data_IF_290471292293
#
_entry.id   IF_290471292293
#
_cell.length_a   1.000
_cell.length_b   1.000
_cell.length_c   1.000
_cell.angle_alpha   90.00
_cell.angle_beta   90.00
_cell.angle_gamma   90.00
#
_symmetry.space_group_name_H-M   'P 1'
#
loop_
_entity.id
_entity.type
_entity.pdbx_description
1 polymer ?
#
# COMPACT_ATOMS: atom_id res chain seq x y z
N UNK A 1 12.57 53.51 -2.58
CA UNK A 1 12.94 52.39 -3.37
C UNK A 1 13.48 51.54 -3.21
N UNK A 2 13.36 50.35 -2.57
CA UNK A 2 14.19 48.79 -2.12
C UNK A 2 12.81 47.46 -2.78
N UNK A 3 13.18 46.93 -3.85
CA UNK A 3 13.26 45.68 -4.07
C UNK A 3 13.60 44.39 -2.88
N UNK A 4 12.25 43.14 -2.75
CA UNK A 4 12.66 42.26 -3.18
C UNK A 4 10.80 41.77 -2.68
N UNK A 5 10.01 41.04 -3.98
CA UNK A 5 9.91 39.91 -4.06
C UNK A 5 9.72 38.74 -3.07
N UNK A 6 8.40 39.11 -3.20
CA UNK A 6 7.67 37.75 -2.23
C UNK A 6 7.34 36.42 -3.17
N UNK A 7 7.23 35.59 -2.76
CA UNK A 7 7.46 34.06 -3.55
C UNK A 7 8.47 33.76 -4.14
N UNK A 8 9.56 33.14 -3.22
CA UNK A 8 9.99 31.76 -3.95
C UNK A 8 9.33 30.35 -3.96
N UNK A 9 8.91 29.74 -5.30
CA UNK A 9 9.51 28.76 -6.07
C UNK A 9 8.90 27.45 -5.23
N UNK A 10 7.91 26.76 -5.90
CA UNK A 10 7.34 25.12 -5.79
C UNK A 10 8.14 24.81 -5.28
N UNK A 11 7.41 23.78 -4.29
CA UNK A 11 8.19 22.06 -4.59
C UNK A 11 6.90 21.65 -4.45
N UNK A 12 5.94 20.92 -5.31
CA UNK A 12 5.25 19.83 -5.73
C UNK A 12 6.27 18.90 -6.09
N UNK A 13 6.42 17.71 -5.10
CA UNK A 13 7.27 16.46 -5.22
C UNK A 13 6.67 16.11 -7.05
N UNK A 14 6.74 16.45 -8.09
CA UNK A 14 7.52 15.59 -9.21
C UNK A 14 6.76 13.85 -9.05
N UNK A 15 5.69 14.31 -9.87
CA UNK A 15 5.23 12.96 -10.87
C UNK A 15 6.15 12.54 -11.77
N UNK A 16 7.35 11.41 -10.75
CA UNK A 16 8.57 10.51 -11.84
C UNK A 16 7.42 9.16 -12.16
N UNK A 17 7.13 9.60 -13.58
CA UNK A 17 6.99 8.16 -14.20
C UNK A 17 7.54 7.98 -15.31
N UNK A 18 7.90 6.88 -16.07
CA UNK A 18 9.63 7.15 -16.38
C UNK A 18 9.75 6.45 -17.85
N UNK A 19 10.87 6.46 -18.19
CA UNK A 19 11.49 5.96 -19.56
C UNK A 19 12.62 5.69 -18.82
N UNK A 20 12.48 4.28 -18.70
CA UNK A 20 13.34 3.09 -18.85
C UNK A 20 12.23 1.57 -19.10
N UNK A 21 12.51 1.31 -19.54
CA UNK A 21 11.29 -0.07 -19.80
C UNK A 21 12.44 -0.95 -20.01
N UNK A 22 13.05 -1.52 -18.74
CA UNK A 22 13.54 -2.80 -18.36
C UNK A 22 14.37 -2.56 -17.07
N UNK A 23 14.16 -1.69 -16.48
CA UNK A 23 15.06 -1.20 -15.12
C UNK A 23 13.92 -2.32 -14.17
N UNK A 24 14.99 -2.98 -13.29
CA UNK A 24 13.86 -3.35 -12.29
C UNK A 24 13.03 -2.29 -11.58
N UNK A 25 11.50 -2.53 -11.22
CA UNK A 25 10.94 -1.62 -10.88
C UNK A 25 11.45 -1.34 -9.61
N UNK A 26 11.14 -0.02 -8.67
CA UNK A 26 11.74 0.56 -7.73
C UNK A 26 11.17 -0.22 -6.47
N UNK A 27 11.35 -0.07 -5.78
CA UNK A 27 10.78 -0.84 -4.16
C UNK A 27 9.41 0.24 -4.23
N UNK A 28 9.28 1.25 -4.58
CA UNK A 28 8.46 2.12 -4.21
C UNK A 28 7.43 2.37 -5.51
N UNK A 29 7.82 1.81 -6.66
CA UNK A 29 6.71 1.26 -7.15
C UNK A 29 6.32 0.04 -7.54
N UNK A 30 6.76 -1.10 -7.06
CA UNK A 30 6.72 -2.22 -6.37
C UNK A 30 5.40 -2.23 -5.35
N UNK A 31 5.53 -1.34 -4.15
CA UNK A 31 4.65 -0.91 -3.62
C UNK A 31 3.16 -0.21 -3.83
N UNK A 32 2.94 0.47 -4.82
CA UNK A 32 2.30 1.22 -5.63
C UNK A 32 1.21 0.42 -6.44
N UNK A 33 1.93 -0.65 -7.16
CA UNK A 33 1.41 -1.86 -8.00
C UNK A 33 0.85 -2.74 -7.14
N UNK A 34 0.75 -2.76 -5.50
CA UNK A 34 0.52 -4.16 -4.40
C UNK A 34 -0.85 -3.02 -4.05
N UNK A 35 -0.65 -1.90 -3.85
CA UNK A 35 -1.31 -1.02 -2.83
C UNK A 35 -3.07 -0.71 -3.96
N UNK A 36 -2.55 -0.87 -5.43
CA UNK A 36 -3.93 -1.09 -6.50
C UNK A 36 -4.46 -2.24 -6.00
N UNK A 37 -3.86 -3.37 -5.68
CA UNK A 37 -4.67 -4.29 -5.41
C UNK A 37 -5.37 -4.34 -3.98
N UNK A 38 -4.61 -3.78 -3.09
CA UNK A 38 -5.49 -3.83 -1.57
C UNK A 38 -6.81 -2.54 -2.08
N UNK A 39 -6.51 -1.70 -2.89
CA UNK A 39 -7.46 -0.66 -3.40
C UNK A 39 -8.98 -1.70 -4.01
N UNK A 40 -8.73 -2.54 -4.75
CA UNK A 40 -9.11 -3.43 -5.42
C UNK A 40 -10.13 -4.48 -4.58
N UNK A 41 -9.73 -4.92 -3.77
CA UNK A 41 -9.95 -5.75 -2.95
C UNK A 41 -11.16 -4.80 -1.56
N UNK A 42 -10.55 -3.86 -1.16
CA UNK A 42 -11.29 -3.23 -0.07
C UNK A 42 -12.29 -2.37 -0.66
N UNK A 43 -12.04 -1.58 -2.26
CA UNK A 43 -13.96 -1.28 -2.81
C UNK A 43 -14.55 -2.62 -2.83
N UNK A 44 -14.00 -3.86 -3.41
CA UNK A 44 -15.16 -5.02 -2.90
C UNK A 44 -15.79 -5.65 -1.60
N UNK A 45 -14.89 -5.04 -0.77
CA UNK A 45 -15.23 -5.78 0.28
C UNK A 45 -16.38 -4.10 0.81
N UNK A 46 -15.43 -3.32 0.91
CA UNK A 46 -16.56 -1.98 1.35
C UNK A 46 -18.14 -1.31 0.65
N UNK A 47 -18.14 -2.45 -0.53
CA UNK A 47 -19.24 -1.93 -1.45
C UNK A 47 -19.06 -0.48 -1.98
N UNK A 48 -18.22 -0.01 -2.22
CA UNK A 48 -18.01 1.51 -3.02
C UNK A 48 -17.02 1.59 -4.36
N UNK A 49 -16.98 2.29 -4.98
CA UNK A 49 -16.38 2.23 -6.05
C UNK A 49 -14.73 2.69 -5.81
N UNK A 50 -13.96 1.94 -6.51
CA UNK A 50 -12.63 1.67 -6.46
C UNK A 50 -12.46 3.01 -6.47
N UNK A 51 -12.57 3.97 -7.25
CA UNK A 51 -12.24 5.27 -7.53
C UNK A 51 -12.13 6.30 -5.97
N UNK A 52 -13.53 6.09 -5.42
CA UNK A 52 -13.42 6.76 -4.32
C UNK A 52 -12.50 6.39 -3.18
N UNK A 53 -11.33 5.63 -3.34
CA UNK A 53 -10.36 4.80 -2.41
C UNK A 53 -8.83 5.03 -3.00
N UNK A 54 -8.02 6.33 -2.71
CA UNK A 54 -7.60 6.66 -2.36
C UNK A 54 -6.11 5.75 -1.44
N UNK A 55 -5.30 5.44 -2.54
CA UNK A 55 -3.92 4.41 -1.93
C UNK A 55 -3.06 5.29 -0.79
N UNK A 56 -2.73 6.31 -0.91
CA UNK A 56 -2.09 7.19 0.43
C UNK A 56 -2.75 7.19 1.63
N UNK A 57 -4.32 7.57 1.14
CA UNK A 57 -4.95 8.97 2.26
C UNK A 57 -6.03 8.33 2.43
N UNK A 58 -6.89 7.28 1.75
CA UNK A 58 -7.83 6.38 2.37
C UNK A 58 -7.83 5.72 3.76
N UNK A 59 -8.43 6.04 4.82
CA UNK A 59 -8.78 5.42 5.99
C UNK A 59 -9.47 3.66 5.63
N UNK A 60 -9.30 3.02 5.82
CA UNK A 60 -10.13 1.95 5.78
C UNK A 60 -11.37 1.98 6.75
N UNK A 61 -10.88 2.34 8.29
CA UNK A 61 -11.79 2.10 8.74
C UNK A 61 -13.04 3.59 8.55
N UNK A 62 -12.45 4.88 8.51
CA UNK A 62 -13.53 5.43 7.83
C UNK A 62 -14.20 5.28 6.62
N UNK A 63 -13.90 4.58 5.44
CA UNK A 63 -14.73 3.96 5.08
C UNK A 63 -15.62 2.92 4.86
N UNK A 64 -15.91 2.76 6.27
CA UNK A 64 -16.49 2.15 6.74
C UNK A 64 -16.16 0.37 7.40
N UNK A 65 -14.61 0.64 7.34
CA UNK A 65 -13.96 -1.21 7.69
C UNK A 65 -14.27 -1.17 8.64
N UNK A 66 -14.25 -2.75 9.46
CA UNK A 66 -13.83 -3.30 11.21
C UNK A 66 -13.04 -4.30 10.86
N UNK A 67 -12.54 -4.85 11.80
CA UNK A 67 -11.29 -5.70 12.48
C UNK A 67 -11.99 -7.60 11.36
N UNK A 68 -13.18 -7.58 11.28
CA UNK A 68 -13.29 -9.28 10.51
C UNK A 68 -13.27 -8.54 9.13
N UNK A 69 -13.51 -7.43 8.55
CA UNK A 69 -13.28 -6.97 7.27
C UNK A 69 -11.95 -6.89 6.74
N UNK A 70 -11.14 -6.32 7.89
CA UNK A 70 -9.93 -6.06 7.71
C UNK A 70 -9.19 -7.29 7.25
N UNK A 71 -9.47 -8.28 8.24
CA UNK A 71 -8.66 -9.98 8.47
C UNK A 71 -9.48 -10.63 7.13
N UNK A 72 -10.39 -10.29 6.43
CA UNK A 72 -10.89 -10.51 5.08
C UNK A 72 -10.57 -10.29 4.28
N UNK A 73 -10.01 -8.86 4.06
CA UNK A 73 -9.36 -7.97 3.03
C UNK A 73 -7.83 -8.84 2.83
N UNK A 74 -6.56 -8.50 3.82
CA UNK A 74 -5.73 -9.43 3.82
C UNK A 74 -5.27 -10.80 3.85
N UNK A 75 -6.33 -11.06 4.63
CA UNK A 75 -6.95 -12.72 3.58
C UNK A 75 -6.64 -12.89 2.28
N UNK A 76 -7.46 -12.28 1.51
CA UNK A 76 -7.61 -12.39 -0.10
C UNK A 76 -6.28 -11.45 -1.10
N UNK A 77 -5.84 -10.50 -0.27
CA UNK A 77 -4.40 -10.16 -0.53
C UNK A 77 -3.31 -11.35 -0.64
N UNK A 78 -3.10 -12.24 0.41
CA UNK A 78 -2.27 -13.01 0.54
C UNK A 78 -2.66 -13.96 -0.41
N UNK A 79 -3.99 -14.87 -0.49
CA UNK A 79 -4.35 -15.81 -1.49
C UNK A 79 -3.51 -15.23 -2.86
N UNK A 80 -4.54 -13.96 -3.13
CA UNK A 80 -4.13 -13.75 -4.63
C UNK A 80 -2.50 -13.46 -5.04
N UNK A 81 -1.33 -13.17 -4.31
CA UNK A 81 -0.06 -13.52 -3.97
C UNK A 81 0.66 -14.68 -3.94
N UNK A 82 -0.46 -15.83 -3.76
CA UNK A 82 0.18 -17.53 -3.99
C UNK A 82 0.26 -17.95 -2.31
N UNK A 83 0.32 -17.06 -1.25
CA UNK A 83 1.22 -17.13 0.00
C UNK A 83 0.14 -18.56 0.61
N UNK A 84 0.92 -19.70 0.70
CA UNK A 84 0.18 -20.97 1.48
C UNK A 84 -0.36 -20.54 2.82
N UNK A 85 -1.55 -21.09 3.44
CA UNK A 85 -2.30 -20.83 4.23
C UNK A 85 -1.23 -20.70 5.88
N UNK A 86 -0.09 -21.75 5.90
CA UNK A 86 0.76 -21.16 7.04
C UNK A 86 1.81 -20.11 7.03
N UNK A 87 1.88 -19.79 5.94
CA UNK A 87 2.81 -18.76 5.62
C UNK A 87 1.79 -17.03 5.65
N UNK A 88 0.41 -17.13 5.19
CA UNK A 88 -0.41 -16.22 5.36
C UNK A 88 -0.38 -16.21 6.74
N UNK A 89 -0.69 -16.65 7.66
CA UNK A 89 -0.77 -16.36 9.21
C UNK A 89 -0.19 -15.87 9.91
N UNK A 90 1.57 -15.93 9.47
CA UNK A 90 2.42 -14.74 10.22
C UNK A 90 2.32 -13.41 9.50
N UNK A 91 1.93 -13.48 8.50
CA UNK A 91 1.86 -11.91 7.48
C UNK A 91 0.54 -11.25 7.82
N UNK A 92 -1.10 -11.80 8.65
CA UNK A 92 -2.15 -11.60 8.62
C UNK A 92 -1.65 -10.77 10.08
N UNK A 93 -0.93 -11.03 11.14
CA UNK A 93 -0.66 -10.61 12.24
C UNK A 93 -0.01 -9.64 12.21
N UNK A 94 1.13 -9.24 11.36
CA UNK A 94 1.86 -8.52 10.55
C UNK A 94 1.25 -6.70 9.70
N UNK A 95 0.29 -7.33 9.00
CA UNK A 95 -0.28 -6.88 7.94
C UNK A 95 -1.71 -6.10 8.99
N UNK A 96 -2.26 -6.45 9.69
CA UNK A 96 -3.05 -6.23 10.71
C UNK A 96 -3.27 -5.34 11.59
N UNK A 97 -1.54 -5.26 12.41
CA UNK A 97 -1.55 -4.88 13.27
C UNK A 97 -0.78 -3.24 12.00
N UNK A 98 -0.16 -3.67 11.33
CA UNK A 98 0.33 -2.08 10.55
C UNK A 98 -1.28 -1.45 9.77
N UNK A 99 -2.21 -2.20 9.77
CA UNK A 99 -3.25 -1.69 9.23
C UNK A 99 -4.31 -0.69 10.12
N UNK A 100 -4.14 -1.17 11.41
CA UNK A 100 -4.62 -0.11 12.59
C UNK A 100 -3.86 0.98 13.10
N UNK A 101 -2.07 0.88 12.59
CA UNK A 101 -1.78 1.92 12.66
C UNK A 101 -1.72 3.04 11.87
N UNK A 102 -1.85 2.45 10.26
CA UNK A 102 -1.85 3.27 9.05
C UNK A 102 -2.75 2.39 8.36
N UNK A 103 -3.55 3.06 8.42
CA UNK A 103 -5.11 2.30 7.48
C UNK A 103 -4.99 2.61 6.12
N UNK A 104 -4.21 2.33 5.43
CA UNK A 104 -3.87 2.81 3.78
C UNK A 104 -3.60 1.85 3.35
N UNK A 105 -4.08 1.53 2.03
CA UNK A 105 -3.81 0.55 0.99
C UNK A 105 -2.58 0.52 0.85
N UNK A 106 -1.25 2.18 0.74
CA UNK A 106 -0.02 2.20 0.28
C UNK A 106 0.84 1.41 1.44
N UNK A 107 0.22 1.57 2.75
CA UNK A 107 0.85 1.32 4.27
C UNK A 107 0.93 -0.33 4.66
N UNK A 108 -0.27 -0.72 3.92
CA UNK A 108 -0.50 -2.35 3.87
C UNK A 108 0.74 -3.38 2.31
N UNK A 109 0.67 -2.27 1.44
CA UNK A 109 2.02 -2.72 0.18
C UNK A 109 3.14 -2.84 0.58
N UNK A 110 3.74 -1.70 1.71
CA UNK A 110 5.00 -1.54 1.96
C UNK A 110 5.12 -2.51 3.11
N UNK A 111 3.91 -2.96 3.76
CA UNK A 111 4.63 -3.62 5.27
C UNK A 111 4.74 -5.26 4.46
N UNK A 112 3.83 -5.38 3.49
CA UNK A 112 4.05 -6.77 2.67
C UNK A 112 5.55 -6.68 2.01
N UNK A 113 5.73 -5.69 1.11
CA UNK A 113 6.83 -5.43 0.48
C UNK A 113 7.66 -5.55 1.37
N UNK A 114 8.66 -5.35 2.73
CA UNK A 114 9.04 -5.52 3.62
C UNK A 114 9.00 -6.78 4.06
N UNK A 115 7.90 -6.84 4.69
CA UNK A 115 8.01 -8.74 4.96
C UNK A 115 8.74 -9.73 4.04
N UNK A 116 8.13 -9.24 2.47
CA UNK A 116 8.71 -10.19 1.57
C UNK A 116 10.29 -9.82 1.26
N UNK A 117 10.92 -9.00 1.48
CA UNK A 117 12.59 -8.55 1.75
C UNK A 117 12.93 -8.91 2.79
N UNK A 118 12.46 -9.33 4.23
CA UNK A 118 13.38 -10.17 5.11
C UNK A 118 12.89 -11.45 5.48
N UNK A 119 11.98 -11.67 4.53
CA UNK A 119 12.10 -13.24 4.35
C UNK A 119 12.89 -13.51 3.52
N UNK A 120 13.30 -12.76 2.45
CA UNK A 120 13.87 -13.08 1.09
C UNK A 120 15.92 -13.28 1.59
N UNK A 121 16.31 -12.87 2.79
CA UNK A 121 17.43 -12.71 2.86
C UNK A 121 17.78 -14.78 3.02
N UNK A 122 18.50 -15.00 2.20
CA UNK A 122 19.46 -16.25 2.64
C UNK A 122 19.60 -16.86 4.29
N UNK A 123 18.51 -17.29 5.66
CA UNK A 123 18.67 -18.18 6.09
C UNK A 123 20.17 -19.31 6.23
N UNK A 124 21.29 -18.84 6.30
CA UNK A 124 22.30 -19.04 6.18
C UNK A 124 23.20 -19.60 7.61
#
# INVERSE_FOLDING_TARGET
MSTESTARTTESPAAAAPTNADAPPTPEAASVRVAESVRRIWAELLQIDVEAIDVRHSDFFELGGYSLLALQAIGRLLEERGFDEFEAAELEGALLNRLFEEPTPLAQAECLQSALAAGGAPRA
#
